data_IF_218030934232
#
_entry.id   IF_218030934232
#
_cell.length_a   1.000
_cell.length_b   1.000
_cell.length_c   1.000
_cell.angle_alpha   90.00
_cell.angle_beta   90.00
_cell.angle_gamma   90.00
#
_symmetry.space_group_name_H-M   'P 1'
#
loop_
_entity.id
_entity.type
_entity.pdbx_description
1 polymer ?
#
# COMPACT_ATOMS: atom_id res chain seq x y z
N UNK A 1 -13.96 -15.65 2.05
CA UNK A 1 -14.05 -16.76 1.95
C UNK A 1 -15.40 -17.86 2.13
N UNK A 2 -15.89 -17.73 3.25
CA UNK A 2 -17.01 -18.53 3.80
C UNK A 2 -18.28 -18.39 2.83
N UNK A 3 -18.13 -17.02 2.49
CA UNK A 3 -20.05 -16.80 1.74
C UNK A 3 -19.50 -16.93 0.13
N UNK A 4 -18.85 -17.10 -0.50
CA UNK A 4 -18.10 -17.30 -1.36
C UNK A 4 -18.96 -19.54 -1.51
N UNK A 5 -17.70 -19.96 -0.82
CA UNK A 5 -18.42 -21.27 -0.44
C UNK A 5 -19.68 -22.17 -0.69
N UNK A 6 -20.59 -21.49 0.70
CA UNK A 6 -21.79 -21.15 0.86
C UNK A 6 -22.67 -21.36 -0.39
N UNK A 7 -22.61 -19.90 -1.12
CA UNK A 7 -22.56 -19.56 -2.96
C UNK A 7 -22.56 -20.46 -3.63
N UNK A 8 -21.60 -21.16 -3.44
CA UNK A 8 -21.30 -22.15 -4.87
C UNK A 8 -21.64 -23.40 -3.88
N UNK A 9 -21.94 -23.95 -2.88
CA UNK A 9 -22.32 -25.30 -2.01
C UNK A 9 -24.14 -25.17 -2.47
N UNK A 10 -24.59 -23.61 -2.27
CA UNK A 10 -26.33 -23.50 -3.04
C UNK A 10 -26.35 -23.54 -4.50
N UNK A 11 -25.53 -23.23 -5.11
CA UNK A 11 -25.65 -23.32 -6.59
C UNK A 11 -25.51 -24.70 -7.10
N UNK A 12 -24.27 -25.58 -6.60
CA UNK A 12 -24.56 -26.74 -7.14
C UNK A 12 -25.96 -28.06 -6.67
N UNK A 13 -26.11 -27.53 -5.30
CA UNK A 13 -27.42 -28.16 -4.68
C UNK A 13 -28.82 -27.77 -5.86
N UNK A 14 -28.87 -26.67 -5.88
CA UNK A 14 -30.03 -26.04 -7.25
C UNK A 14 -29.84 -26.84 -8.38
N UNK A 15 -28.46 -27.68 -8.40
CA UNK A 15 -28.79 -28.30 -9.85
C UNK A 15 -28.91 -29.70 -9.49
N UNK A 16 -29.13 -30.55 -8.69
CA UNK A 16 -28.96 -31.55 -7.97
C UNK A 16 -27.84 -31.88 -8.21
N UNK A 17 -26.64 -31.57 -8.07
CA UNK A 17 -25.18 -32.12 -7.59
C UNK A 17 -24.31 -31.68 -6.37
N UNK A 18 -24.19 -32.85 -5.88
CA UNK A 18 -23.46 -33.04 -4.91
C UNK A 18 -21.84 -32.74 -4.67
N UNK A 19 -21.06 -32.39 -4.14
CA UNK A 19 -20.10 -31.66 -3.91
C UNK A 19 -19.01 -32.73 -4.12
N UNK A 20 -19.38 -33.84 -4.23
CA UNK A 20 -18.66 -35.31 -4.36
C UNK A 20 -18.81 -35.69 -5.90
N UNK A 21 -20.08 -35.73 -6.60
CA UNK A 21 -20.27 -35.18 -7.65
C UNK A 21 -19.91 -34.00 -8.77
N UNK A 22 -19.19 -33.23 -8.03
CA UNK A 22 -18.82 -32.15 -8.96
C UNK A 22 -17.61 -32.23 -9.93
N UNK A 23 -18.06 -31.90 -11.41
CA UNK A 23 -16.98 -31.95 -12.55
C UNK A 23 -16.42 -30.81 -12.59
N UNK A 24 -15.12 -30.88 -13.06
CA UNK A 24 -14.44 -29.63 -13.96
C UNK A 24 -15.54 -28.88 -14.22
N UNK A 25 -16.69 -29.29 -15.39
CA UNK A 25 -17.31 -28.44 -16.09
C UNK A 25 -18.55 -27.78 -14.91
N UNK A 26 -18.80 -27.81 -13.75
CA UNK A 26 -19.58 -27.50 -12.95
C UNK A 26 -18.70 -26.37 -12.48
N UNK A 27 -17.81 -26.06 -12.45
CA UNK A 27 -16.32 -25.26 -11.92
C UNK A 27 -15.90 -24.02 -12.86
N UNK A 28 -16.12 -24.65 -14.15
CA UNK A 28 -15.82 -23.48 -15.25
C UNK A 28 -17.19 -22.53 -15.27
N UNK A 29 -18.23 -23.38 -15.09
CA UNK A 29 -19.38 -22.76 -15.75
C UNK A 29 -19.94 -21.95 -14.49
N UNK A 30 -18.95 -22.12 -12.95
CA UNK A 30 -19.52 -21.11 -11.61
C UNK A 30 -18.22 -20.07 -12.38
N UNK A 31 -16.98 -20.33 -12.38
CA UNK A 31 -16.08 -18.71 -12.87
C UNK A 31 -16.86 -18.78 -14.17
N UNK A 32 -17.59 -18.96 -15.00
CA UNK A 32 -17.81 -18.03 -16.23
C UNK A 32 -19.07 -16.90 -15.75
N UNK A 33 -19.37 -16.46 -14.74
CA UNK A 33 -20.50 -16.20 -13.69
C UNK A 33 -19.52 -14.82 -13.59
N UNK A 34 -18.41 -14.83 -13.82
CA UNK A 34 -17.22 -13.40 -13.19
C UNK A 34 -16.00 -13.80 -12.43
N UNK A 35 -15.48 -12.65 -12.18
CA UNK A 35 -14.40 -13.09 -11.51
C UNK A 35 -14.73 -12.84 -9.35
N UNK A 36 -15.60 -12.79 -9.42
CA UNK A 36 -15.92 -12.92 -8.04
C UNK A 36 -16.76 -14.27 -7.78
N UNK A 37 -16.55 -15.25 -8.62
CA UNK A 37 -16.48 -16.45 -8.00
C UNK A 37 -15.28 -17.50 -7.80
N UNK A 38 -14.33 -16.98 -8.42
CA UNK A 38 -12.28 -17.77 -8.03
C UNK A 38 -12.04 -17.53 -6.63
N UNK A 39 -12.68 -16.80 -5.34
CA UNK A 39 -12.41 -17.52 -3.99
C UNK A 39 -12.77 -18.73 -4.07
N UNK A 40 -13.66 -19.28 -4.49
CA UNK A 40 -14.12 -20.61 -4.41
C UNK A 40 -12.88 -21.81 -4.23
N UNK A 41 -11.60 -21.27 -5.07
CA UNK A 41 -10.45 -22.20 -4.95
C UNK A 41 -10.09 -22.61 -3.69
N UNK A 42 -10.03 -21.65 -3.23
CA UNK A 42 -9.36 -22.21 -1.70
C UNK A 42 -10.41 -23.28 -0.93
N UNK A 43 -12.00 -23.26 -0.97
CA UNK A 43 -12.47 -23.93 -0.49
C UNK A 43 -12.61 -25.27 -0.86
N UNK A 44 -12.62 -25.43 -2.65
CA UNK A 44 -12.34 -26.73 -3.36
C UNK A 44 -10.78 -27.47 -3.49
N UNK A 45 -9.90 -26.36 -3.03
CA UNK A 45 -8.75 -26.90 -2.62
C UNK A 45 -8.78 -27.96 -1.31
N UNK A 46 -9.02 -27.07 0.21
CA UNK A 46 -9.68 -27.85 0.91
C UNK A 46 -10.52 -29.30 1.22
N UNK A 47 -11.44 -29.07 0.00
CA UNK A 47 -12.29 -30.04 0.10
C UNK A 47 -11.66 -31.36 -0.17
N UNK A 48 -11.00 -31.17 -1.48
CA UNK A 48 -10.08 -32.33 -2.13
C UNK A 48 -8.98 -33.05 -0.93
N UNK A 49 -8.60 -32.14 -0.49
CA UNK A 49 -7.36 -32.30 0.35
C UNK A 49 -8.01 -33.00 1.74
N UNK A 50 -9.65 -32.92 1.84
CA UNK A 50 -10.44 -33.80 2.75
C UNK A 50 -11.47 -34.95 1.87
N UNK A 51 -10.94 -35.34 1.04
CA UNK A 51 -11.67 -36.13 -0.21
C UNK A 51 -13.45 -35.76 -0.39
N UNK A 52 -13.66 -34.56 0.03
CA UNK A 52 -15.47 -34.43 0.11
C UNK A 52 -15.57 -33.87 -1.48
N UNK A 53 -14.51 -33.35 -2.40
CA UNK A 53 -14.41 -33.66 -3.88
C UNK A 53 -13.53 -34.34 -4.30
N UNK A 54 -13.32 -34.54 -5.69
CA UNK A 54 -12.14 -34.61 -6.91
C UNK A 54 -11.49 -33.40 -6.87
N UNK A 55 -9.77 -33.32 -6.85
CA UNK A 55 -9.33 -32.35 -7.04
C UNK A 55 -9.80 -31.71 -8.20
N UNK A 56 -9.83 -30.62 -8.41
CA UNK A 56 -10.62 -29.55 -9.37
C UNK A 56 -9.66 -28.07 -9.84
N UNK A 57 -9.41 -28.18 -11.01
CA UNK A 57 -8.79 -26.85 -11.32
C UNK A 57 -9.30 -25.88 -11.51
N UNK A 58 -9.05 -24.10 -10.52
CA UNK A 58 -9.55 -23.17 -10.56
C UNK A 58 -8.34 -22.59 -10.98
N UNK A 59 -8.39 -21.39 -11.95
CA UNK A 59 -6.83 -20.60 -12.62
C UNK A 59 -6.83 -19.54 -11.29
N UNK A 60 -5.75 -19.23 -11.00
CA UNK A 60 -5.27 -17.84 -10.22
C UNK A 60 -5.66 -16.82 -11.20
N UNK A 61 -6.75 -16.23 -10.50
CA UNK A 61 -7.03 -15.18 -11.31
C UNK A 61 -5.50 -14.20 -10.53
N UNK A 62 -4.85 -13.66 -11.87
CA UNK A 62 -3.97 -12.85 -11.16
C UNK A 62 -4.32 -11.54 -10.83
N UNK A 63 -4.44 -11.19 -9.59
CA UNK A 63 -5.04 -10.02 -8.90
C UNK A 63 -4.70 -8.58 -9.63
N UNK A 64 -5.93 -8.31 -10.76
CA UNK A 64 -5.36 -6.81 -11.31
C UNK A 64 -5.04 -6.15 -10.50
N UNK A 65 -3.65 -5.72 -10.88
CA UNK A 65 -2.90 -4.99 -9.91
C UNK A 65 -3.93 -3.42 -10.53
N UNK A 66 -4.59 -2.64 -9.31
CA UNK A 66 -5.19 -1.68 -9.41
C UNK A 66 -4.63 -0.47 -10.33
N UNK A 67 -5.13 0.41 -10.68
CA UNK A 67 -4.06 1.55 -11.73
C UNK A 67 -3.03 2.70 -10.31
N UNK A 68 -1.95 3.00 -10.83
CA UNK A 68 -1.16 3.44 -10.18
C UNK A 68 -1.36 4.81 -10.42
N UNK A 69 -1.20 5.92 -9.20
CA UNK A 69 -1.24 7.19 -9.67
C UNK A 69 -0.34 7.51 -10.99
N UNK A 70 -0.63 8.65 -11.96
CA UNK A 70 0.00 8.91 -12.90
C UNK A 70 1.52 9.67 -12.40
N UNK A 71 2.69 9.33 -12.80
CA UNK A 71 3.79 9.77 -12.57
C UNK A 71 3.89 11.54 -12.13
N UNK A 72 3.28 11.91 -13.11
CA UNK A 72 2.83 13.77 -13.26
C UNK A 72 2.14 14.30 -12.28
N UNK A 73 1.13 13.15 -11.99
CA UNK A 73 0.06 13.60 -11.42
C UNK A 73 0.73 13.41 -9.76
N UNK A 74 1.12 12.18 -9.23
CA UNK A 74 1.97 12.25 -8.14
C UNK A 74 3.41 13.00 -7.71
N UNK A 75 4.28 13.31 -8.99
CA UNK A 75 5.09 14.29 -8.41
C UNK A 75 4.06 15.64 -8.53
N UNK A 76 3.58 16.22 -8.96
CA UNK A 76 2.73 17.63 -8.73
C UNK A 76 2.18 17.39 -7.09
N UNK A 77 1.40 16.09 -6.43
CA UNK A 77 0.99 16.28 -5.34
C UNK A 77 2.49 16.21 -4.23
N UNK A 78 3.62 15.39 -4.79
CA UNK A 78 4.53 15.28 -3.61
C UNK A 78 4.77 17.24 -3.40
N UNK A 79 5.04 17.81 -5.01
CA UNK A 79 5.57 19.38 -4.73
C UNK A 79 5.06 19.95 -3.97
N UNK A 80 3.39 19.65 -4.26
CA UNK A 80 2.53 20.72 -3.01
C UNK A 80 2.87 20.17 -1.92
N UNK A 81 2.94 19.29 -0.88
CA UNK A 81 2.66 18.61 0.19
C UNK A 81 4.06 19.41 0.51
N UNK A 82 5.17 19.32 -0.17
CA UNK A 82 6.51 19.66 0.24
C UNK A 82 6.75 20.89 0.64
N UNK A 83 5.90 22.11 -0.45
CA UNK A 83 6.09 23.31 -0.22
C UNK A 83 4.97 24.39 0.41
N UNK A 84 3.70 23.71 0.24
CA UNK A 84 2.38 24.41 0.28
C UNK A 84 2.46 24.23 2.09
N UNK A 85 2.07 25.65 2.52
CA UNK A 85 1.87 25.85 3.77
C UNK A 85 1.01 26.27 4.30
N UNK A 86 -0.21 26.37 3.31
CA UNK A 86 -1.69 26.57 3.98
C UNK A 86 -2.26 24.97 4.42
N UNK A 87 -1.25 23.73 3.64
CA UNK A 87 -1.62 22.40 4.53
C UNK A 87 -1.53 22.25 5.70
N UNK A 88 -1.98 21.70 6.50
CA UNK A 88 -1.48 20.51 7.62
C UNK A 88 -0.30 19.87 7.97
N UNK A 89 0.75 20.09 8.66
CA UNK A 89 1.83 19.78 8.93
C UNK A 89 1.87 18.30 8.97
N UNK A 90 0.94 17.51 9.76
CA UNK A 90 0.83 16.53 9.58
C UNK A 90 0.45 15.80 8.23
N UNK A 91 -0.40 16.22 7.42
CA UNK A 91 -1.04 15.69 6.20
C UNK A 91 -0.04 15.95 5.31
N UNK A 92 0.92 17.35 5.26
CA UNK A 92 1.97 16.86 4.82
C UNK A 92 3.38 16.30 4.66
N UNK A 93 3.56 15.75 5.58
CA UNK A 93 4.75 14.94 6.36
C UNK A 93 4.33 13.53 5.99
N UNK A 94 2.85 12.65 6.88
CA UNK A 94 2.32 11.66 5.95
C UNK A 94 2.24 11.38 4.39
N UNK A 95 1.65 12.18 4.03
CA UNK A 95 1.89 12.70 2.35
C UNK A 95 2.91 12.15 1.39
N UNK A 96 4.20 12.94 1.96
CA UNK A 96 5.42 13.04 1.60
C UNK A 96 5.90 11.52 1.90
N UNK A 97 5.85 10.98 3.02
CA UNK A 97 6.15 9.39 3.55
C UNK A 97 5.68 8.24 2.93
N UNK A 98 4.21 8.52 2.42
CA UNK A 98 3.48 7.73 1.47
C UNK A 98 4.01 7.86 -0.15
N UNK A 99 4.15 9.23 -1.13
CA UNK A 99 4.34 9.22 -2.05
C UNK A 99 5.96 9.56 -2.10
N UNK A 100 6.72 9.82 -1.33
CA UNK A 100 8.26 9.66 -1.66
C UNK A 100 9.17 8.00 -1.43
N UNK A 101 8.16 7.64 -0.17
CA UNK A 101 9.09 6.65 0.15
C UNK A 101 8.15 4.87 0.16
N UNK A 102 6.54 5.28 -0.33
CA UNK A 102 6.11 4.16 -0.33
C UNK A 102 5.59 3.53 1.12
N UNK A 103 5.50 4.44 2.00
CA UNK A 103 5.21 3.78 3.44
C UNK A 103 3.67 3.38 3.62
N UNK A 104 3.41 2.45 4.38
CA UNK A 104 1.77 2.04 4.15
C UNK A 104 1.30 3.02 5.42
N UNK A 105 0.14 4.08 5.12
CA UNK A 105 -0.74 4.60 6.42
C UNK A 105 -0.50 3.62 7.46
N UNK A 106 -0.80 2.21 8.06
CA UNK A 106 -1.03 1.63 9.02
C UNK A 106 0.50 1.50 9.87
N UNK A 107 1.74 1.97 9.08
CA UNK A 107 2.94 1.85 9.58
C UNK A 107 3.22 3.83 9.91
N UNK A 108 2.51 4.41 8.89
CA UNK A 108 3.17 5.92 9.11
C UNK A 108 2.15 6.39 10.36
N UNK A 109 0.58 6.31 10.59
CA UNK A 109 0.09 6.34 11.50
C UNK A 109 0.66 5.87 13.03
N UNK A 110 1.56 4.92 13.31
CA UNK A 110 2.23 4.14 14.33
C UNK A 110 3.77 4.79 14.85
N UNK A 111 4.18 5.52 13.51
CA UNK A 111 5.48 6.56 14.06
C UNK A 111 5.53 6.75 15.40
N UNK A 112 6.68 6.86 15.64
CA UNK A 112 7.14 7.47 16.84
C UNK A 112 8.28 8.53 16.98
N UNK A 113 8.57 9.14 17.53
CA UNK A 113 9.57 10.37 17.45
C UNK A 113 11.03 9.84 17.54
N UNK A 114 11.25 9.03 18.33
CA UNK A 114 12.40 7.95 18.43
C UNK A 114 13.04 7.32 17.19
N UNK A 115 12.06 7.35 16.27
CA UNK A 115 12.21 6.66 14.54
C UNK A 115 13.17 8.25 13.72
N UNK A 116 13.07 9.09 14.45
CA UNK A 116 13.66 10.40 13.61
C UNK A 116 14.90 10.79 14.56
N UNK A 117 15.85 10.55 13.50
CA UNK A 117 17.38 11.14 14.13
C UNK A 117 17.77 12.33 13.28
N UNK A 118 18.21 13.33 14.77
CA UNK A 118 18.77 14.81 13.82
C UNK A 118 20.01 14.66 14.22
N UNK A 119 20.96 14.94 13.46
CA UNK A 119 22.35 15.10 13.36
C UNK A 119 22.63 16.58 13.18
N UNK A 120 24.16 16.64 13.46
CA UNK A 120 24.63 18.51 12.94
C UNK A 120 24.42 18.59 11.60
N UNK A 121 24.09 17.50 10.82
CA UNK A 121 24.57 18.15 9.06
C UNK A 121 22.97 17.71 8.21
N UNK A 122 22.29 16.55 8.61
CA UNK A 122 20.95 16.15 7.99
C UNK A 122 20.00 15.50 9.42
N UNK A 123 19.12 15.16 8.63
CA UNK A 123 18.33 14.41 9.43
C UNK A 123 18.00 12.65 8.63
N UNK A 124 17.95 11.88 9.35
CA UNK A 124 17.74 10.57 9.09
C UNK A 124 15.85 9.99 9.52
N UNK A 125 15.62 9.13 8.91
CA UNK A 125 14.70 8.72 9.64
C UNK A 125 14.69 7.60 9.56
N UNK A 126 14.49 6.35 10.71
CA UNK A 126 14.20 4.93 10.59
C UNK A 126 13.01 4.21 10.12
N UNK A 127 13.19 3.32 8.81
CA UNK A 127 11.88 2.32 8.52
C UNK A 127 12.68 1.30 9.09
N UNK A 128 11.72 0.89 10.07
CA UNK A 128 12.07 -0.72 10.85
C UNK A 128 13.40 -0.54 11.54
N UNK A 129 14.36 -1.34 11.05
CA UNK A 129 15.96 -1.57 11.25
C UNK A 129 16.60 -0.62 10.46
N UNK A 130 16.11 -0.03 9.81
CA UNK A 130 17.14 0.59 8.57
C UNK A 130 17.31 2.41 8.64
N UNK A 131 17.85 3.05 8.69
CA UNK A 131 17.77 4.80 8.33
C UNK A 131 18.01 5.25 7.39
N UNK A 132 17.56 5.59 7.06
CA UNK A 132 17.37 6.31 5.55
C UNK A 132 18.07 8.02 6.10
N UNK A 133 18.58 8.87 5.06
CA UNK A 133 19.02 10.24 5.08
C UNK A 133 17.43 10.63 4.20
N UNK A 134 17.09 11.91 5.37
CA UNK A 134 16.02 12.78 4.33
C UNK A 134 16.44 13.89 3.42
N UNK A 135 15.92 14.09 2.60
CA UNK A 135 16.28 15.25 1.81
C UNK A 135 15.43 16.41 2.27
N UNK A 136 16.11 17.78 2.19
CA UNK A 136 15.32 18.90 2.04
C UNK A 136 13.58 18.64 1.05
N UNK A 137 12.88 19.19 0.88
CA UNK A 137 12.82 20.14 2.41
C UNK A 137 12.19 19.02 3.29
N UNK A 138 11.97 17.56 3.42
CA UNK A 138 11.23 17.14 4.05
C UNK A 138 11.95 16.62 5.33
N UNK A 139 13.10 17.15 5.64
CA UNK A 139 13.60 17.13 6.73
C UNK A 139 13.04 18.27 7.74
N UNK A 140 13.20 19.38 6.90
CA UNK A 140 12.76 20.91 7.96
C UNK A 140 11.32 19.97 8.68
N UNK A 141 10.43 19.75 7.75
CA UNK A 141 8.81 19.87 7.70
C UNK A 141 9.03 18.45 9.11
N UNK A 142 9.68 17.23 9.13
CA UNK A 142 10.09 16.18 10.07
C UNK A 142 9.90 17.27 11.82
N UNK A 143 11.15 18.05 11.31
CA UNK A 143 12.12 19.20 12.38
C UNK A 143 10.71 19.87 12.82
N UNK A 144 10.17 20.50 12.24
CA UNK A 144 9.12 21.32 12.93
C UNK A 144 8.03 20.59 13.26
N UNK A 145 7.75 19.21 12.74
CA UNK A 145 6.75 18.66 13.40
C UNK A 145 7.15 17.94 14.75
N UNK A 146 8.39 17.43 15.10
CA UNK A 146 8.90 17.36 16.48
C UNK A 146 8.73 18.72 17.34
N UNK A 147 9.13 20.31 16.54
CA UNK A 147 8.75 21.21 17.28
C UNK A 147 7.99 21.64 17.94
N UNK A 148 6.52 21.79 16.92
CA UNK A 148 5.41 22.01 17.36
C UNK A 148 4.52 21.36 18.21
N UNK A 149 5.34 20.00 18.81
CA UNK A 149 4.23 19.43 19.99
C UNK A 149 5.02 19.61 20.89
N UNK A 150 6.17 20.11 20.66
CA UNK A 150 7.01 20.09 22.44
C UNK A 150 6.43 21.78 22.82
N UNK A 151 5.84 22.49 22.18
CA UNK A 151 5.04 23.68 21.93
C UNK A 151 4.12 23.93 23.47
N UNK A 152 3.13 22.60 23.12
CA UNK A 152 2.22 22.28 23.90
C UNK A 152 2.34 22.06 25.43
N UNK A 153 3.18 21.79 25.81
CA UNK A 153 3.70 21.68 27.51
C UNK A 153 3.24 22.94 27.87
N UNK A 154 2.09 23.23 28.84
CA UNK A 154 1.65 23.98 29.63
C UNK A 154 2.17 22.77 30.42
N UNK A 155 3.25 24.00 31.93
CA UNK A 155 3.32 23.14 33.14
C UNK A 155 2.66 22.44 33.66
N UNK A 156 2.96 20.76 33.73
CA UNK A 156 2.25 20.11 34.54
C UNK A 156 1.36 19.01 33.58
N UNK A 157 1.62 19.29 32.39
CA UNK A 157 0.66 17.98 31.71
C UNK A 157 1.80 16.94 31.10
N UNK A 158 1.17 15.59 31.30
CA UNK A 158 2.14 14.24 31.61
C UNK A 158 2.91 14.13 29.94
N UNK A 159 3.76 13.28 29.93
CA UNK A 159 4.81 13.24 29.23
C UNK A 159 4.37 13.39 27.75
N UNK A 160 5.30 14.03 26.75
CA UNK A 160 4.83 14.06 25.49
C UNK A 160 4.78 12.53 25.15
N UNK A 161 3.19 12.23 23.55
CA UNK A 161 3.02 11.42 23.55
C UNK A 161 4.25 10.83 22.27
N UNK A 162 4.68 9.53 22.36
CA UNK A 162 5.38 8.73 21.97
C UNK A 162 5.51 9.02 20.36
N UNK A 163 3.96 8.66 19.61
CA UNK A 163 3.31 8.91 18.55
C UNK A 163 3.97 10.23 17.91
N UNK A 164 4.69 9.92 16.31
CA UNK A 164 5.08 11.35 15.50
C UNK A 164 3.41 11.68 14.91
N UNK A 165 2.52 11.24 14.83
CA UNK A 165 1.62 11.36 14.61
C UNK A 165 0.03 10.99 15.47
N UNK A 166 0.43 12.13 16.10
CA UNK A 166 -1.13 12.07 17.75
C UNK A 166 -2.43 11.91 17.52
N UNK A 167 -3.13 11.01 17.72
CA UNK A 167 -4.64 10.45 17.87
C UNK A 167 -5.11 11.66 18.57
N UNK A 168 -6.56 11.75 18.53
CA UNK A 168 -8.05 12.40 19.13
C UNK A 168 -7.92 12.06 20.95
N UNK A 169 -7.52 10.77 20.85
CA UNK A 169 -7.47 10.15 22.10
C UNK A 169 -6.14 10.15 22.87
N UNK A 170 -6.56 10.17 24.38
CA UNK A 170 -4.85 10.70 24.74
C UNK A 170 -3.90 9.19 24.73
N UNK A 171 -2.82 9.26 24.29
CA UNK A 171 -1.64 8.04 24.11
C UNK A 171 -2.15 7.53 23.15
N UNK A 172 -2.93 7.81 21.81
CA UNK A 172 -3.34 6.74 21.01
C UNK A 172 -3.05 7.49 19.82
N UNK A 173 -1.94 7.04 18.85
CA UNK A 173 -2.20 7.79 17.30
C UNK A 173 -2.74 7.74 16.58
N UNK A 174 -3.10 8.35 15.51
CA UNK A 174 -4.01 8.90 14.74
C UNK A 174 -4.32 7.78 14.12
N UNK A 175 -5.53 6.93 13.51
CA UNK A 175 -5.44 5.71 12.67
C UNK A 175 -5.46 5.74 11.55
N UNK A 176 -4.99 4.70 10.62
CA UNK A 176 -4.58 4.78 9.19
C UNK A 176 -5.92 4.73 8.51
N UNK A 177 -6.99 4.55 8.66
CA UNK A 177 -8.45 5.05 7.98
C UNK A 177 -8.76 6.71 8.44
N UNK A 178 -8.24 7.45 9.62
CA UNK A 178 -8.75 8.50 9.58
C UNK A 178 -7.71 9.46 8.45
N UNK A 179 -6.24 9.19 8.82
CA UNK A 179 -5.04 9.50 8.37
C UNK A 179 -5.16 9.31 6.42
N UNK A 180 -6.08 8.18 5.76
CA UNK A 180 -6.59 8.23 4.75
C UNK A 180 -7.75 9.38 4.39
N UNK A 181 -8.23 9.23 5.08
CA UNK A 181 -9.70 10.45 4.83
C UNK A 181 -8.81 11.91 4.78
N UNK A 182 -8.01 12.22 5.40
CA UNK A 182 -7.47 13.59 5.68
C UNK A 182 -6.46 13.36 4.15
N UNK A 183 -5.68 12.16 3.87
CA UNK A 183 -5.12 12.76 2.61
C UNK A 183 -5.89 12.67 1.22
N UNK A 184 -6.73 11.90 1.71
CA UNK A 184 -7.83 11.98 0.35
C UNK A 184 -8.49 13.24 0.08
N UNK A 185 -8.69 14.08 1.15
CA UNK A 185 -9.35 15.35 0.65
C UNK A 185 -7.94 16.52 -0.05
N UNK A 186 -6.90 15.87 0.07
CA UNK A 186 -5.76 16.64 -0.46
C UNK A 186 -5.73 16.25 -1.96
N UNK A 187 -6.23 15.21 -2.12
CA UNK A 187 -6.34 14.41 -3.31
C UNK A 187 -5.23 13.34 -3.75
N UNK A 188 -4.83 13.04 -2.25
CA UNK A 188 -3.72 11.28 -2.40
C UNK A 188 -4.49 10.29 -2.25
N UNK A 189 -4.53 9.67 -3.22
CA UNK A 189 -5.49 8.31 -3.31
C UNK A 189 -4.24 7.27 -2.32
N UNK A 190 -4.12 6.54 -1.46
CA UNK A 190 -2.99 5.91 -0.69
C UNK A 190 -2.47 5.17 -1.71
N UNK A 191 -3.57 4.25 -1.60
CA UNK A 191 -3.23 2.78 -2.67
C UNK A 191 -2.49 2.62 -4.28
N UNK A 192 -2.88 3.80 -4.81
CA UNK A 192 -3.10 4.44 -6.37
C UNK A 192 -0.98 4.71 -5.73
N UNK A 193 -1.26 5.52 -5.16
CA UNK A 193 -0.29 6.78 -5.34
C UNK A 193 1.35 5.77 -4.47
N UNK A 194 0.89 4.95 -3.28
CA UNK A 194 1.76 3.72 -3.09
C UNK A 194 2.59 3.13 -3.88
N UNK A 195 1.61 2.94 -4.86
CA UNK A 195 1.88 1.57 -5.76
C UNK A 195 2.79 2.02 -7.06
N UNK A 196 2.55 3.12 -7.19
CA UNK A 196 3.16 4.30 -8.45
C UNK A 196 4.94 4.57 -7.52
N UNK A 197 4.78 4.66 -6.42
CA UNK A 197 5.85 5.04 -5.65
C UNK A 197 6.52 3.51 -5.52
N UNK A 198 5.99 2.42 -5.47
CA UNK A 198 6.65 1.16 -5.21
C UNK A 198 7.28 0.49 -6.53
N UNK A 199 6.37 1.25 -8.05
CA UNK A 199 6.91 0.64 -8.88
C UNK A 199 8.22 1.54 -9.30
N UNK A 200 8.46 2.48 -9.21
CA UNK A 200 9.47 3.58 -9.50
C UNK A 200 10.62 2.97 -8.44
N UNK A 201 10.22 2.89 -7.29
CA UNK A 201 11.64 2.11 -6.34
C UNK A 201 11.76 1.05 -7.05
N UNK A 202 10.83 -0.09 -7.20
CA UNK A 202 11.47 -1.43 -7.88
C UNK A 202 12.24 -1.15 -9.29
N UNK A 203 11.94 -0.12 -9.78
CA UNK A 203 13.18 -0.49 -11.08
C UNK A 203 14.55 0.64 -10.53
N UNK A 204 14.34 0.88 -9.74
CA UNK A 204 15.77 1.69 -9.07
C UNK A 204 16.92 0.72 -8.30
N UNK A 205 16.13 -0.21 -7.62
CA UNK A 205 16.99 -0.78 -6.32
C UNK A 205 16.43 -2.15 -6.39
N UNK A 206 17.31 -3.32 -6.41
CA UNK A 206 17.42 -4.99 -6.07
C UNK A 206 16.02 -5.11 -4.83
N UNK A 207 14.80 -6.48 -4.99
CA UNK A 207 14.10 -6.82 -4.34
C UNK A 207 14.80 -6.85 -2.96
N UNK A 208 15.56 -7.40 -2.62
CA UNK A 208 15.60 -7.78 -1.47
C UNK A 208 16.39 -6.16 -0.67
N UNK A 209 16.35 -5.17 -1.31
CA UNK A 209 16.46 -4.24 -0.53
C UNK A 209 15.36 -3.58 -0.12
N UNK A 210 14.27 -3.49 -1.37
CA UNK A 210 13.05 -3.16 -1.09
C UNK A 210 11.97 -3.64 0.42
N UNK A 211 12.40 -5.36 0.46
CA UNK A 211 11.64 -6.16 1.18
C UNK A 211 12.69 -5.21 2.61
N UNK A 212 14.06 -4.87 2.85
CA UNK A 212 14.64 -4.37 4.14
C UNK A 212 14.37 -3.34 3.93
N UNK A 213 14.19 -1.96 3.38
CA UNK A 213 13.66 -0.65 3.18
C UNK A 213 12.24 -0.49 3.78
N UNK A 214 11.36 -1.09 2.88
CA UNK A 214 9.75 -0.85 3.28
C UNK A 214 9.35 -2.63 4.27
N UNK A 215 9.70 -2.98 4.90
CA UNK A 215 9.89 -4.12 5.65
C UNK A 215 8.59 -5.09 4.41
N UNK A 216 8.83 -5.32 3.72
CA UNK A 216 7.91 -6.41 2.67
C UNK A 216 8.45 -7.96 3.13
N UNK A 217 7.32 -8.43 2.64
CA UNK A 217 8.08 -9.56 2.31
C UNK A 217 8.53 -10.38 1.22
N UNK A 218 9.93 -11.57 1.04
CA UNK A 218 10.59 -11.44 -0.05
C UNK A 218 9.88 -11.42 -1.63
N UNK A 219 8.57 -12.46 -1.00
CA UNK A 219 7.85 -12.49 -2.38
C UNK A 219 7.10 -11.23 -2.92
N UNK A 220 6.98 -10.41 -1.77
CA UNK A 220 6.01 -9.45 -1.93
C UNK A 220 7.28 -8.07 -2.98
N UNK A 221 8.03 -7.95 -2.50
CA UNK A 221 8.93 -7.14 -3.07
C UNK A 221 9.88 -7.61 -4.46
N UNK A 222 9.69 -9.47 -4.48
CA UNK A 222 9.93 -9.45 -5.91
C UNK A 222 9.23 -9.39 -6.98
N UNK A 223 7.98 -9.22 -6.55
CA UNK A 223 6.75 -9.17 -7.24
C UNK A 223 6.67 -7.92 -7.88
N UNK A 224 7.18 -6.95 -6.93
CA UNK A 224 7.09 -5.07 -7.32
C UNK A 224 8.59 -4.97 -8.35
N UNK A 225 9.42 -6.06 -8.24
CA UNK A 225 10.66 -5.55 -9.48
C UNK A 225 10.02 -6.39 -10.45
N UNK A 226 9.24 -7.35 -10.64
CA UNK A 226 9.13 -8.45 -11.67
C UNK A 226 7.89 -6.86 -12.65
N UNK A 227 6.95 -6.62 -11.71
CA UNK A 227 5.43 -5.92 -12.15
C UNK A 227 6.37 -4.37 -12.66
N UNK A 228 7.14 -4.11 -12.01
CA UNK A 228 8.32 -2.63 -12.32
C UNK A 228 9.26 -3.06 -14.14
N UNK A 229 9.50 -3.93 -14.18
CA UNK A 229 10.23 -4.41 -14.93
C UNK A 229 8.87 -4.81 -16.23
N UNK A 230 7.90 -4.96 -16.55
CA UNK A 230 6.37 -5.39 -17.60
C UNK A 230 6.18 -3.94 -17.44
N UNK A 231 5.78 -3.02 -16.55
CA UNK A 231 5.25 -1.85 -16.77
C UNK A 231 6.26 -0.70 -17.25
N UNK A 232 7.46 -0.55 -17.01
CA UNK A 232 8.20 -0.05 -17.59
C UNK A 232 8.46 -0.23 -19.13
N UNK A 233 8.55 -1.44 -19.72
CA UNK A 233 7.97 -1.86 -21.28
C UNK A 233 6.83 -0.77 -21.67
N UNK A 234 5.18 -1.01 -20.77
CA UNK A 234 5.02 0.05 -21.32
C UNK A 234 4.84 1.29 -21.03
N UNK A 235 5.48 2.07 -20.05
CA UNK A 235 5.53 3.18 -19.90
C UNK A 235 7.00 3.63 -21.22
N UNK A 236 7.75 3.09 -21.61
CA UNK A 236 8.62 3.57 -22.60
C UNK A 236 7.95 3.16 -23.69
N UNK A 237 7.30 2.53 -24.07
CA UNK A 237 6.38 2.25 -24.91
C UNK A 237 4.89 3.76 -25.24
N UNK A 238 4.39 4.19 -24.11
CA UNK A 238 3.63 5.29 -23.84
C UNK A 238 4.65 6.73 -23.75
N UNK A 239 5.77 6.50 -23.76
CA UNK A 239 6.66 7.52 -23.46
C UNK A 239 7.52 7.77 -24.90
N UNK A 240 8.03 6.66 -25.91
CA UNK A 240 7.88 6.42 -26.94
C UNK A 240 6.93 7.00 -27.90
N UNK A 241 5.61 6.78 -27.94
CA UNK A 241 4.31 7.67 -28.35
C UNK A 241 4.00 8.61 -28.43
N UNK A 242 4.77 9.13 -26.92
CA UNK A 242 4.67 10.67 -27.13
C UNK A 242 5.37 11.46 -27.68
N UNK A 243 6.76 10.97 -28.05
CA UNK A 243 7.71 11.41 -28.50
C UNK A 243 7.84 11.53 -29.66
N UNK A 244 6.91 10.65 -30.65
CA UNK A 244 6.26 10.57 -31.38
C UNK A 244 5.27 11.59 -32.19
N UNK A 245 5.05 11.83 -31.47
CA UNK A 245 4.04 13.23 -32.03
C UNK A 245 4.01 14.69 -31.45
N UNK A 246 5.15 14.64 -31.34
CA UNK A 246 5.97 16.01 -31.44
C UNK A 246 6.20 16.43 -32.54
N UNK A 247 5.70 17.10 -34.30
CA UNK A 247 5.86 17.93 -35.30
C UNK A 247 6.84 19.00 -34.82
#
# INVERSE_FOLDING_TARGET
QLVVATRFLGWINQRGVTLAQCSQGDVERWLAAGPAGYPVRDFLGWAAEHHHSPTMIVPTIGRTTGTATDPDERWALVARLLHDNTLDLIDRVAGSLLLCYGQQLSRIAVMTTDQIHQHDDHVSLRFGTHDITVPEPLSRLLTDLIASRRSHLGVGSPTTSPWLFPGHLPGRPITASRLGERLRLLGVRALPGRRATLLQLAAQVPAAVLAELLHLTPGTATRWTRDAKGDWSRYAADLARRNDYQP
#
